data_IF_680784297680
#
_entry.id   IF_680784297680
#
_cell.length_a   1.000
_cell.length_b   1.000
_cell.length_c   1.000
_cell.angle_alpha   90.00
_cell.angle_beta   90.00
_cell.angle_gamma   90.00
#
_symmetry.space_group_name_H-M   'P 1'
#
loop_
_entity.id
_entity.type
_entity.pdbx_description
1 polymer ?
#
# COMPACT_ATOMS: atom_id res chain seq x y z
N UNK A 1 -26.86 40.21 20.86
CA UNK A 1 -26.09 39.01 21.28
C UNK A 1 -26.17 37.56 20.79
N UNK A 2 -27.49 37.28 20.44
CA UNK A 2 -27.56 35.97 19.06
C UNK A 2 -26.74 35.85 17.78
N UNK A 3 -26.53 37.16 17.36
CA UNK A 3 -25.35 37.06 15.98
C UNK A 3 -23.81 36.87 16.18
N UNK A 4 -23.85 37.68 17.58
CA UNK A 4 -21.97 37.58 17.88
C UNK A 4 -21.52 35.56 18.64
N UNK A 5 -22.89 35.18 19.37
CA UNK A 5 -22.73 33.72 19.11
C UNK A 5 -22.47 32.91 17.96
N UNK A 6 -23.74 33.05 17.42
CA UNK A 6 -23.76 32.53 15.45
C UNK A 6 -21.99 32.53 14.89
N UNK A 7 -21.39 33.55 15.31
CA UNK A 7 -20.36 34.58 14.53
C UNK A 7 -19.02 33.21 15.28
N UNK A 8 -19.43 33.40 16.79
CA UNK A 8 -18.18 32.65 17.74
C UNK A 8 -18.38 30.97 17.42
N UNK A 9 -19.54 30.45 17.39
CA UNK A 9 -20.11 29.25 16.75
C UNK A 9 -19.37 28.82 15.47
N UNK A 10 -19.73 29.58 13.96
CA UNK A 10 -19.29 29.27 13.09
C UNK A 10 -17.72 29.05 12.84
N UNK A 11 -17.17 30.09 13.27
CA UNK A 11 -15.80 30.08 13.61
C UNK A 11 -15.07 29.20 14.44
N UNK A 12 -15.88 28.42 15.60
CA UNK A 12 -15.30 27.62 16.23
C UNK A 12 -15.67 26.11 15.82
N UNK A 13 -16.53 25.84 15.12
CA UNK A 13 -16.90 25.41 13.80
C UNK A 13 -15.81 24.42 12.57
N UNK A 14 -16.13 25.81 11.84
CA UNK A 14 -15.05 26.02 10.92
C UNK A 14 -13.33 25.51 11.26
N UNK A 15 -13.03 26.28 12.57
CA UNK A 15 -11.63 25.83 13.19
C UNK A 15 -11.80 24.30 13.25
N UNK A 16 -12.34 23.82 13.88
CA UNK A 16 -12.32 22.21 14.18
C UNK A 16 -12.61 21.21 13.15
N UNK A 17 -13.50 21.88 11.96
CA UNK A 17 -13.43 21.15 10.88
C UNK A 17 -11.81 21.16 9.98
N UNK A 18 -11.61 22.12 10.11
CA UNK A 18 -10.40 22.28 9.57
C UNK A 18 -9.15 21.55 9.78
N UNK A 19 -9.09 22.10 10.97
CA UNK A 19 -8.10 21.43 12.18
C UNK A 19 -7.63 19.46 12.27
N UNK A 20 -9.02 19.19 12.24
CA UNK A 20 -9.36 17.46 12.60
C UNK A 20 -9.19 16.79 11.12
N UNK A 21 -8.38 17.16 10.34
CA UNK A 21 -7.78 15.94 9.28
C UNK A 21 -7.20 14.25 9.62
N UNK A 22 -7.07 14.24 10.98
CA UNK A 22 -6.47 13.19 11.69
C UNK A 22 -7.33 12.28 12.44
N UNK A 23 -8.97 12.99 13.20
CA UNK A 23 -9.27 11.64 14.25
C UNK A 23 -10.70 11.14 13.61
N UNK A 24 -11.20 11.26 12.61
CA UNK A 24 -12.43 10.67 11.77
C UNK A 24 -12.08 9.23 12.27
N UNK A 25 -12.82 8.31 13.42
CA UNK A 25 -12.12 6.91 13.05
C UNK A 25 -12.89 6.13 11.55
N UNK A 26 -11.92 6.02 10.87
CA UNK A 26 -11.27 5.36 9.82
C UNK A 26 -11.81 3.36 9.96
N UNK A 27 -13.05 3.35 9.36
CA UNK A 27 -13.28 1.46 9.71
C UNK A 27 -11.99 1.14 8.82
N UNK A 28 -11.23 0.31 10.17
CA UNK A 28 -9.92 -0.46 9.42
C UNK A 28 -10.74 -1.66 8.65
N UNK A 29 -10.35 -1.32 7.55
CA UNK A 29 -10.77 -2.55 6.50
C UNK A 29 -10.50 -3.83 6.91
N UNK A 30 -10.64 -4.82 6.40
CA UNK A 30 -9.64 -6.27 6.18
C UNK A 30 -8.64 -5.29 5.38
N UNK A 31 -7.14 -5.42 5.76
CA UNK A 31 -5.93 -5.24 5.07
C UNK A 31 -5.96 -5.93 3.34
N UNK A 32 -5.94 -5.29 3.02
CA UNK A 32 -5.68 -5.75 0.99
C UNK A 32 -4.61 -6.39 1.09
N UNK A 33 -4.72 -7.96 0.60
CA UNK A 33 -3.21 -8.20 0.32
C UNK A 33 -3.11 -7.96 -0.95
N UNK A 34 -1.82 -7.60 -1.69
CA UNK A 34 -1.30 -7.61 -2.79
C UNK A 34 -0.14 -8.43 -2.63
N UNK A 35 -0.02 -9.58 -3.42
CA UNK A 35 0.62 -10.72 -4.07
C UNK A 35 2.12 -10.45 -5.03
N UNK A 36 3.07 -10.01 -4.48
CA UNK A 36 4.37 -9.60 -5.83
C UNK A 36 4.99 -10.57 -5.78
N UNK A 37 5.75 -10.21 -7.20
CA UNK A 37 7.34 -11.36 -8.00
C UNK A 37 8.19 -10.41 -7.89
N UNK A 38 9.26 -10.05 -7.45
CA UNK A 38 10.30 -10.02 -7.79
C UNK A 38 11.73 -10.72 -8.32
N UNK A 39 11.96 -10.65 -9.60
CA UNK A 39 13.48 -11.09 -9.59
C UNK A 39 14.46 -10.06 -10.20
N UNK A 40 15.66 -10.48 -9.56
CA UNK A 40 17.06 -10.07 -9.53
C UNK A 40 17.77 -10.56 -9.17
N UNK A 41 19.29 -10.30 -10.29
CA UNK A 41 20.23 -11.02 -10.14
C UNK A 41 20.67 -11.32 -8.23
N UNK A 42 21.37 -12.36 -8.26
CA UNK A 42 22.04 -12.60 -7.11
C UNK A 42 23.53 -12.10 -6.88
N UNK A 43 23.52 -10.94 -6.02
CA UNK A 43 24.78 -10.06 -5.63
C UNK A 43 25.37 -10.29 -4.45
N UNK A 44 26.61 -9.81 -4.81
CA UNK A 44 27.68 -9.84 -3.49
C UNK A 44 26.61 -9.06 -2.09
N UNK A 45 26.48 -9.71 -1.17
CA UNK A 45 25.54 -9.09 -0.48
C UNK A 45 23.82 -9.06 -0.30
N UNK A 46 23.52 -10.31 -0.87
CA UNK A 46 22.47 -11.00 -1.16
C UNK A 46 22.06 -11.97 0.12
N UNK A 47 20.96 -11.78 0.80
CA UNK A 47 21.06 -13.00 1.90
C UNK A 47 21.43 -14.52 1.42
N UNK A 48 21.10 -14.73 -0.17
CA UNK A 48 21.51 -16.22 -0.94
C UNK A 48 22.92 -16.26 -1.34
N UNK A 49 23.58 -15.17 -1.12
CA UNK A 49 25.12 -14.79 -1.64
C UNK A 49 26.30 -16.52 -0.69
N UNK A 50 25.89 -17.14 -1.36
CA UNK A 50 26.65 -18.11 -0.66
C UNK A 50 25.87 -19.61 -0.80
N UNK A 51 24.68 -19.90 -0.80
CA UNK A 51 23.61 -20.95 -1.40
C UNK A 51 24.36 -21.18 -2.53
N UNK A 52 24.96 -22.54 -2.15
CA UNK A 52 25.68 -23.45 -3.64
C UNK A 52 24.34 -24.50 -3.94
N UNK A 53 24.81 -24.89 -5.07
CA UNK A 53 23.78 -25.78 -5.81
C UNK A 53 23.46 -27.37 -4.99
N UNK A 54 22.20 -28.01 -4.56
CA UNK A 54 21.58 -28.65 -3.74
C UNK A 54 22.27 -29.51 -3.28
N UNK A 55 22.48 -29.66 -1.42
CA UNK A 55 22.77 -30.85 -1.09
C UNK A 55 21.35 -31.69 -1.32
N UNK A 56 21.38 -32.93 -2.12
CA UNK A 56 20.45 -33.85 -2.19
C UNK A 56 19.56 -34.12 -0.43
N UNK A 57 18.73 -33.12 -0.18
CA UNK A 57 17.74 -33.52 0.79
C UNK A 57 17.75 -32.25 1.44
N UNK A 58 17.94 -31.08 1.49
CA UNK A 58 17.46 -29.93 1.76
C UNK A 58 16.54 -28.58 0.81
N UNK A 59 15.46 -29.05 1.54
CA UNK A 59 14.11 -27.69 0.86
C UNK A 59 14.69 -26.61 0.51
N UNK A 60 16.02 -26.06 0.28
CA UNK A 60 16.53 -24.72 0.96
C UNK A 60 17.89 -24.65 -0.32
N UNK A 61 17.93 -25.49 -1.35
CA UNK A 61 18.97 -25.05 -2.20
C UNK A 61 18.45 -24.27 -3.76
N UNK A 62 19.33 -24.06 -4.51
CA UNK A 62 19.23 -23.56 -6.05
C UNK A 62 18.46 -24.50 -7.04
N UNK A 63 17.20 -24.28 -7.62
CA UNK A 63 16.37 -24.74 -8.24
C UNK A 63 16.29 -24.62 -9.64
N UNK A 64 16.86 -25.37 -10.84
CA UNK A 64 16.77 -25.01 -11.60
C UNK A 64 15.15 -24.68 -12.58
N UNK A 65 15.69 -23.66 -13.49
CA UNK A 65 14.35 -23.06 -14.05
C UNK A 65 13.38 -24.19 -14.68
N UNK A 66 13.85 -25.33 -15.29
CA UNK A 66 13.25 -26.38 -16.02
C UNK A 66 12.69 -26.93 -15.35
N UNK A 67 12.70 -27.29 -13.58
CA UNK A 67 12.32 -27.67 -12.37
C UNK A 67 11.08 -27.15 -11.47
N UNK A 68 10.94 -25.89 -12.11
CA UNK A 68 9.71 -24.85 -11.79
C UNK A 68 8.58 -25.66 -12.25
N UNK A 69 7.33 -25.40 -12.02
CA UNK A 69 6.06 -25.85 -12.57
C UNK A 69 5.66 -24.24 -13.22
N UNK A 70 4.87 -24.58 -14.37
CA UNK A 70 4.61 -23.93 -15.74
C UNK A 70 4.10 -22.81 -15.58
N UNK A 71 3.75 -22.75 -14.18
CA UNK A 71 3.24 -21.45 -14.14
C UNK A 71 3.92 -20.43 -13.14
N UNK A 72 4.80 -21.14 -12.13
CA UNK A 72 6.11 -19.81 -11.89
C UNK A 72 6.44 -19.63 -12.58
N UNK A 73 7.12 -20.82 -13.68
CA UNK A 73 8.27 -20.10 -15.09
C UNK A 73 7.61 -18.89 -15.45
N UNK A 74 6.23 -19.02 -15.53
CA UNK A 74 5.57 -17.99 -16.39
C UNK A 74 5.32 -16.70 -15.55
N UNK A 75 5.40 -16.78 -14.25
CA UNK A 75 5.40 -15.67 -13.08
C UNK A 75 6.80 -15.38 -13.20
N UNK A 76 7.81 -15.99 -12.98
CA UNK A 76 9.46 -15.61 -12.97
C UNK A 76 10.21 -14.79 -14.11
N UNK A 77 9.37 -15.25 -15.57
CA UNK A 77 9.51 -14.74 -17.18
C UNK A 77 9.21 -13.16 -16.67
N UNK A 78 7.93 -13.06 -16.70
CA UNK A 78 7.47 -12.01 -16.30
C UNK A 78 7.54 -11.18 -15.07
N UNK A 79 8.49 -11.38 -13.92
CA UNK A 79 9.03 -10.46 -13.26
C UNK A 79 10.33 -10.10 -13.61
N UNK A 80 10.86 -10.86 -14.21
CA UNK A 80 12.19 -10.45 -15.16
C UNK A 80 12.44 -9.35 -16.38
N UNK A 81 11.21 -9.54 -17.13
CA UNK A 81 10.69 -8.65 -17.49
C UNK A 81 10.35 -7.57 -17.16
N UNK A 82 10.11 -7.60 -16.31
CA UNK A 82 9.20 -6.43 -15.47
C UNK A 82 10.16 -5.69 -14.57
N UNK A 83 10.79 -4.57 -14.98
CA UNK A 83 11.50 -3.75 -13.40
C UNK A 83 11.20 -3.47 -12.15
N UNK A 84 12.11 -4.20 -11.54
CA UNK A 84 11.32 -4.05 -9.81
C UNK A 84 10.26 -4.89 -10.12
N UNK A 85 9.67 -5.79 -10.60
CA UNK A 85 8.80 -6.84 -10.73
C UNK A 85 6.77 -7.07 -10.93
N UNK A 86 5.98 -7.62 -10.10
CA UNK A 86 5.21 -7.25 -10.47
C UNK A 86 3.95 -7.87 -9.21
N UNK A 87 2.85 -7.27 -9.32
CA UNK A 87 1.46 -7.44 -8.41
C UNK A 87 0.81 -8.45 -9.16
N UNK A 88 0.08 -8.88 -7.99
CA UNK A 88 -1.36 -9.77 -8.29
C UNK A 88 -2.35 -9.57 -7.20
N UNK A 89 -3.37 -9.09 -7.31
CA UNK A 89 -4.32 -8.46 -6.15
C UNK A 89 -5.70 -9.88 -6.35
N UNK A 90 -5.90 -10.31 -7.16
CA UNK A 90 -6.77 -11.60 -7.21
C UNK A 90 -6.01 -12.88 -6.85
N UNK A 91 -6.61 -13.26 -5.03
CA UNK A 91 -5.95 -14.55 -4.57
C UNK A 91 -5.71 -15.53 -5.20
N UNK A 92 -6.96 -15.58 -6.02
CA UNK A 92 -7.52 -16.80 -7.41
C UNK A 92 -5.74 -16.50 -8.51
N UNK A 93 -5.25 -15.52 -8.94
CA UNK A 93 -4.52 -15.58 -9.92
C UNK A 93 -3.28 -15.49 -9.07
N UNK A 94 -3.22 -16.16 -8.51
CA UNK A 94 -1.55 -16.58 -7.70
C UNK A 94 -1.21 -17.79 -8.25
N UNK A 95 0.22 -18.08 -7.83
CA UNK A 95 0.49 -19.42 -8.72
C UNK A 95 0.47 -20.59 -7.38
N UNK A 96 0.10 -21.17 -7.02
CA UNK A 96 -0.21 -22.43 -6.26
C UNK A 96 1.14 -22.94 -5.53
N UNK A 97 1.90 -22.92 -6.34
CA UNK A 97 2.78 -24.17 -6.24
C UNK A 97 3.97 -22.92 -5.62
N UNK A 98 3.82 -21.55 -5.21
CA UNK A 98 4.70 -20.50 -4.92
C UNK A 98 4.24 -20.03 -3.43
N UNK A 99 4.86 -19.75 -2.49
CA UNK A 99 4.42 -19.46 -0.91
C UNK A 99 4.44 -17.89 -1.10
N UNK A 100 3.59 -17.23 -0.11
CA UNK A 100 3.43 -15.95 -0.44
C UNK A 100 3.77 -15.58 1.13
N UNK A 101 4.46 -15.59 1.74
CA UNK A 101 4.62 -15.06 3.47
C UNK A 101 4.37 -13.32 3.35
N UNK A 102 4.50 -12.64 4.58
CA UNK A 102 5.25 -11.13 4.30
C UNK A 102 6.45 -10.84 4.69
N UNK A 103 6.67 -12.03 5.38
CA UNK A 103 8.42 -11.84 5.55
C UNK A 103 9.07 -13.15 4.93
N UNK A 104 9.43 -12.71 3.79
CA UNK A 104 9.74 -13.88 3.07
C UNK A 104 11.50 -14.35 3.28
N UNK A 105 11.52 -16.12 3.27
CA UNK A 105 13.09 -16.34 3.80
C UNK A 105 13.14 -17.55 2.68
N UNK A 106 14.66 -18.02 2.50
CA UNK A 106 15.10 -18.74 1.66
C UNK A 106 13.95 -20.25 1.55
N UNK A 107 12.92 -20.64 0.51
CA UNK A 107 12.29 -22.12 0.86
C UNK A 107 10.77 -21.23 0.70
N UNK A 108 11.21 -20.46 1.25
CA UNK A 108 9.56 -19.68 1.84
C UNK A 108 9.01 -18.71 1.55
N UNK A 109 8.91 -18.54 -0.05
CA UNK A 109 8.61 -16.41 -0.19
C UNK A 109 10.00 -16.00 -1.03
N UNK A 110 11.34 -17.09 -0.74
CA UNK A 110 12.37 -16.90 -2.00
C UNK A 110 12.81 -18.13 -2.08
N UNK A 111 12.94 -18.13 -3.48
CA UNK A 111 13.61 -19.42 -4.26
C UNK A 111 14.96 -18.64 -5.24
N UNK A 112 15.80 -19.64 -5.22
CA UNK A 112 16.98 -19.25 -6.27
C UNK A 112 17.47 -19.84 -7.24
N UNK A 113 16.91 -19.51 -8.42
CA UNK A 113 16.38 -20.04 -10.00
C UNK A 113 17.77 -20.03 -10.40
N UNK A 114 18.24 -20.87 -11.16
CA UNK A 114 19.20 -21.26 -11.97
C UNK A 114 18.80 -20.80 -13.13
N UNK A 115 18.94 -19.86 -13.65
CA UNK A 115 18.48 -19.67 -15.36
C UNK A 115 19.09 -18.59 -16.51
N UNK A 116 19.81 -19.74 -17.27
CA UNK A 116 20.75 -19.00 -18.92
C UNK A 116 22.20 -19.37 -18.06
N UNK A 117 22.13 -20.04 -17.20
CA UNK A 117 23.78 -20.32 -16.48
C UNK A 117 23.77 -19.00 -15.59
N UNK A 118 23.05 -18.06 -15.26
CA UNK A 118 23.13 -17.08 -14.18
C UNK A 118 22.16 -17.49 -13.17
N UNK A 119 22.37 -16.36 -11.97
CA UNK A 119 21.25 -16.95 -10.57
C UNK A 119 20.75 -15.88 -10.00
N UNK A 120 19.47 -16.25 -10.03
CA UNK A 120 18.29 -15.51 -9.71
C UNK A 120 17.67 -15.51 -8.56
N UNK A 121 17.22 -14.80 -7.55
CA UNK A 121 16.67 -14.10 -6.62
C UNK A 121 15.27 -13.73 -7.41
N UNK A 122 14.42 -15.14 -6.91
CA UNK A 122 12.92 -15.14 -7.03
C UNK A 122 12.14 -15.26 -5.81
N UNK A 123 11.62 -13.69 -5.59
CA UNK A 123 11.08 -13.17 -4.30
C UNK A 123 9.63 -13.32 -4.62
N UNK A 124 8.53 -13.90 -3.54
CA UNK A 124 7.27 -14.17 -3.30
C UNK A 124 7.08 -13.70 -1.99
N UNK A 125 6.19 -12.54 -1.88
CA UNK A 125 5.68 -12.32 -0.77
C UNK A 125 3.86 -11.37 -0.94
N UNK A 126 3.32 -11.38 0.30
CA UNK A 126 2.56 -10.89 0.57
C UNK A 126 2.56 -9.36 1.19
N UNK A 127 2.03 -8.37 0.58
CA UNK A 127 2.09 -7.07 1.17
C UNK A 127 0.73 -6.58 1.39
N UNK A 128 0.67 -6.07 2.90
CA UNK A 128 -0.63 -5.73 3.32
C UNK A 128 -0.67 -4.24 2.75
N UNK A 129 -2.44 -3.64 1.96
CA UNK A 129 -2.34 -2.45 1.59
C UNK A 129 -3.16 -1.81 2.10
N UNK A 130 -3.31 -0.93 2.45
CA UNK A 130 -4.59 -0.08 3.34
C UNK A 130 -5.69 -0.11 2.32
N UNK A 131 -6.90 -0.77 2.97
CA UNK A 131 -8.11 -0.70 1.82
C UNK A 131 -8.37 -0.04 1.13
N UNK A 132 -8.51 0.02 -0.38
CA UNK A 132 -9.03 1.24 -0.84
C UNK A 132 -10.19 1.67 -0.65
N UNK A 133 -11.06 1.41 0.36
CA UNK A 133 -12.05 1.94 0.62
C UNK A 133 -11.73 3.08 1.68
N UNK A 134 -10.76 2.56 2.56
CA UNK A 134 -10.24 3.41 3.38
C UNK A 134 -9.55 4.97 2.59
N UNK A 135 -8.74 4.46 1.50
CA UNK A 135 -8.31 5.81 1.21
C UNK A 135 -9.05 6.48 0.22
N UNK A 136 -10.12 5.65 -0.20
CA UNK A 136 -10.95 6.39 -0.65
C UNK A 136 -12.24 7.47 -0.12
N UNK A 137 -12.22 6.99 1.01
CA UNK A 137 -13.04 8.10 2.39
C UNK A 137 -11.99 9.10 2.87
N UNK A 138 -10.32 8.74 2.70
CA UNK A 138 -9.69 9.88 3.43
C UNK A 138 -9.65 10.79 2.49
N UNK A 139 -9.41 10.49 0.88
CA UNK A 139 -9.16 11.40 -0.26
C UNK A 139 -10.95 11.88 -0.56
N UNK A 140 -12.26 11.41 -0.12
CA UNK A 140 -13.56 12.40 -0.19
C UNK A 140 -13.93 12.96 0.85
N UNK A 141 -13.46 12.30 2.11
CA UNK A 141 -14.21 12.92 3.26
C UNK A 141 -13.45 14.15 4.08
N UNK A 142 -12.29 14.01 3.76
CA UNK A 142 -11.10 15.34 4.37
C UNK A 142 -11.47 16.71 3.62
N UNK A 143 -11.06 16.94 2.20
CA UNK A 143 -11.91 17.91 0.98
C UNK A 143 -12.65 18.24 1.56
N UNK A 144 -13.66 17.34 1.32
CA UNK A 144 -15.02 18.07 1.66
C UNK A 144 -15.34 18.46 3.81
N UNK A 145 -14.71 18.20 4.33
CA UNK A 145 -14.75 18.95 6.02
C UNK A 145 -14.19 19.87 5.91
N UNK A 146 -13.18 19.97 5.10
CA UNK A 146 -11.72 20.85 5.14
C UNK A 146 -12.98 22.21 4.19
N UNK A 147 -13.40 22.25 3.05
CA UNK A 147 -14.72 22.83 2.27
C UNK A 147 -15.52 23.41 3.24
N UNK A 148 -16.14 22.35 3.80
CA UNK A 148 -17.35 22.93 5.06
C UNK A 148 -16.46 23.70 6.21
N UNK A 149 -16.02 23.29 6.58
CA UNK A 149 -14.90 24.38 7.43
C UNK A 149 -14.74 25.82 6.94
N UNK A 150 -13.71 25.56 5.76
CA UNK A 150 -13.41 26.80 4.94
C UNK A 150 -14.94 27.90 5.02
N UNK A 151 -15.82 27.73 4.13
CA UNK A 151 -17.19 28.19 4.39
C UNK A 151 -17.57 28.05 5.37
N UNK A 152 -17.82 27.91 6.15
CA UNK A 152 -17.85 28.02 7.77
C UNK A 152 -17.96 29.16 8.44
N UNK A 153 -16.57 29.54 7.59
CA UNK A 153 -15.63 30.95 8.70
C UNK A 153 -15.62 31.93 7.80
N UNK A 154 -15.85 31.65 6.27
CA UNK A 154 -16.66 32.84 5.24
C UNK A 154 -17.76 33.20 5.81
N UNK A 155 -18.91 32.49 6.16
CA UNK A 155 -20.33 32.57 6.52
C UNK A 155 -19.95 33.08 7.54
N UNK A 156 -19.11 33.16 8.64
CA UNK A 156 -18.73 34.04 9.40
C UNK A 156 -18.26 35.51 9.17
N UNK A 157 -17.39 35.29 8.76
CA UNK A 157 -16.78 37.19 8.27
C UNK A 157 -17.78 37.91 7.67
N UNK A 158 -18.63 37.42 7.00
CA UNK A 158 -19.68 37.77 6.13
C UNK A 158 -20.47 38.28 6.96
N UNK A 159 -21.68 37.77 7.81
CA UNK A 159 -22.30 37.90 9.05
C UNK A 159 -21.73 39.26 9.90
N UNK A 160 -20.10 38.79 10.65
CA UNK A 160 -19.43 40.18 10.99
C UNK A 160 -19.63 41.19 10.54
N UNK A 161 -18.90 41.51 9.37
CA UNK A 161 -19.31 42.63 8.35
C UNK A 161 -20.84 43.11 8.37
N UNK A 162 -22.01 42.57 7.88
CA UNK A 162 -22.80 42.86 8.13
C UNK A 162 -23.73 43.85 9.07
N UNK A 163 -23.25 42.68 10.41
CA UNK A 163 -23.59 43.71 11.43
C UNK A 163 -22.69 44.66 11.83
N UNK A 164 -21.65 45.26 11.14
CA UNK A 164 -21.00 46.62 11.33
C UNK A 164 -21.25 47.49 10.31
N UNK A 165 -22.00 46.89 9.47
CA UNK A 165 -22.44 47.99 8.80
C UNK A 165 -24.01 48.22 8.65
N UNK A 166 -24.77 47.29 9.55
CA UNK A 166 -25.96 47.73 9.98
C UNK A 166 -25.91 48.45 11.10
N UNK A 167 -24.90 48.97 12.17
CA UNK A 167 -24.84 49.76 12.98
C UNK A 167 -23.70 51.04 13.05
N UNK A 168 -23.57 51.71 11.39
CA UNK A 168 -22.91 52.69 11.06
C UNK A 168 -24.54 53.31 10.41
#
# INVERSE_FOLDING_TARGET
MRTRLAVAGLVAVGVLLMANPLYLPVPVGEPDPAYTHTVQPVESGSPVAGVDAPDEGSDTGVVDYADLDPEARAAFDRALETEGGFGVEDPDERVDSLSYPTDPTLGDGLLVVAYEGERYEFWTRTVEREPGPVVAQRIAVQPVAFLAGFFAVLAAVGLGARTRLDRT
#
